data_IF_207809858898
#
_entry.id   IF_207809858898
#
_cell.length_a   1.000
_cell.length_b   1.000
_cell.length_c   1.000
_cell.angle_alpha   90.00
_cell.angle_beta   90.00
_cell.angle_gamma   90.00
#
_symmetry.space_group_name_H-M   'P 1'
#
loop_
_entity.id
_entity.type
_entity.pdbx_description
1 polymer ?
#
# COMPACT_ATOMS: atom_id res chain seq x y z
N UNK A 1 16.12 -30.49 -6.38
CA UNK A 1 16.33 -29.53 -5.59
C UNK A 1 16.63 -28.46 -6.20
N UNK A 2 15.92 -27.49 -6.99
CA UNK A 2 16.30 -26.41 -7.80
C UNK A 2 16.92 -24.98 -6.99
N UNK A 3 18.52 -25.00 -7.31
CA UNK A 3 18.63 -23.79 -6.55
C UNK A 3 18.08 -22.75 -7.34
N UNK A 4 17.34 -21.54 -7.31
CA UNK A 4 17.49 -20.03 -7.86
C UNK A 4 18.57 -19.37 -7.49
N UNK A 5 19.22 -19.32 -9.09
CA UNK A 5 20.47 -18.52 -9.34
C UNK A 5 19.83 -16.97 -8.98
N UNK A 6 19.86 -16.70 -7.91
CA UNK A 6 19.65 -15.29 -7.54
C UNK A 6 20.58 -14.31 -8.90
N UNK A 7 19.92 -13.44 -9.47
CA UNK A 7 20.83 -12.65 -10.53
C UNK A 7 20.97 -11.14 -10.38
N UNK A 8 22.37 -11.31 -10.44
CA UNK A 8 23.18 -10.19 -9.63
C UNK A 8 22.60 -8.42 -10.61
N UNK A 9 21.57 -7.81 -10.30
CA UNK A 9 20.94 -6.82 -11.68
C UNK A 9 19.36 -6.70 -10.67
N UNK A 10 18.60 -7.78 -10.45
CA UNK A 10 17.04 -7.63 -10.64
C UNK A 10 16.76 -7.35 -9.13
N UNK A 11 16.24 -6.14 -8.72
CA UNK A 11 16.08 -5.92 -7.29
C UNK A 11 14.94 -7.20 -7.20
N UNK A 12 14.49 -7.23 -6.02
CA UNK A 12 13.72 -8.61 -5.61
C UNK A 12 12.13 -7.36 -5.46
N UNK A 13 10.96 -8.04 -5.23
CA UNK A 13 9.52 -7.61 -5.30
C UNK A 13 8.70 -8.16 -4.42
N UNK A 14 7.79 -7.84 -3.47
CA UNK A 14 7.17 -8.31 -2.62
C UNK A 14 5.88 -7.30 -2.49
N UNK A 15 5.29 -7.68 -2.43
CA UNK A 15 3.48 -6.88 -2.40
C UNK A 15 3.17 -7.26 -0.13
N UNK A 16 2.37 -5.73 -0.09
CA UNK A 16 2.21 -6.07 1.34
C UNK A 16 0.80 -5.22 1.54
N UNK A 17 0.04 -5.68 2.16
CA UNK A 17 -1.14 -5.38 2.74
C UNK A 17 -1.29 -5.22 4.32
N UNK A 18 -2.04 -4.17 5.09
CA UNK A 18 -2.03 -4.50 6.11
C UNK A 18 -3.35 -3.83 6.64
N UNK A 19 -4.12 -4.36 7.70
CA UNK A 19 -5.26 -4.79 8.07
C UNK A 19 -4.71 -3.74 9.63
N UNK A 20 -6.13 -2.47 9.75
CA UNK A 20 -5.48 -1.56 11.18
C UNK A 20 -6.96 -1.59 11.97
N UNK A 21 -6.62 -1.46 12.99
CA UNK A 21 -7.68 -1.47 14.06
C UNK A 21 -7.54 -0.25 14.41
N UNK A 22 -8.84 0.68 15.29
CA UNK A 22 -9.00 1.82 16.35
C UNK A 22 -8.29 1.84 17.34
N UNK A 23 -7.32 2.69 17.37
CA UNK A 23 -6.74 3.03 18.96
C UNK A 23 -6.81 4.83 19.55
N UNK A 24 -6.87 5.46 20.58
CA UNK A 24 -6.86 6.73 21.11
C UNK A 24 -8.57 6.76 21.15
N UNK A 25 -8.23 8.38 21.31
CA UNK A 25 -9.97 9.13 21.33
C UNK A 25 -10.59 8.54 20.40
N UNK A 26 -12.18 8.12 20.51
CA UNK A 26 -12.97 7.38 19.68
C UNK A 26 -12.44 6.52 18.45
N UNK A 27 -10.85 6.08 18.65
CA UNK A 27 -10.80 5.19 18.03
C UNK A 27 -10.19 5.60 16.10
N UNK A 28 -10.09 6.87 16.22
CA UNK A 28 -9.80 7.54 15.21
C UNK A 28 -8.41 7.32 14.49
N UNK A 29 -7.67 7.06 15.57
CA UNK A 29 -5.92 6.32 14.74
C UNK A 29 -6.10 5.30 14.43
N UNK A 30 -5.54 5.21 13.43
CA UNK A 30 -5.28 4.22 12.73
C UNK A 30 -3.84 2.97 13.30
N UNK A 31 -3.72 2.05 14.00
CA UNK A 31 -2.65 1.25 14.40
C UNK A 31 -2.55 -0.09 13.70
N UNK A 32 -1.76 -0.58 13.15
CA UNK A 32 -1.41 -2.11 12.59
C UNK A 32 -2.16 -3.14 13.38
N UNK A 33 -2.70 -4.26 12.93
CA UNK A 33 -3.16 -5.27 13.38
C UNK A 33 -3.32 -6.30 12.84
N UNK A 34 -2.89 -6.49 11.14
CA UNK A 34 -2.36 -7.50 10.09
C UNK A 34 -1.53 -7.67 9.84
N UNK A 35 -0.45 -7.91 8.68
CA UNK A 35 0.34 -7.03 8.07
C UNK A 35 0.55 -8.21 7.49
N UNK A 36 0.05 -9.11 6.13
CA UNK A 36 0.70 -9.51 5.09
C UNK A 36 2.01 -9.56 4.21
N UNK A 37 3.17 -10.11 3.90
CA UNK A 37 3.89 -10.02 2.86
C UNK A 37 4.03 -11.22 2.12
N UNK A 38 3.56 -10.69 0.53
CA UNK A 38 3.33 -11.45 -0.51
C UNK A 38 4.84 -11.74 -1.53
N UNK A 39 5.61 -13.18 -1.84
CA UNK A 39 6.36 -13.20 -3.43
C UNK A 39 5.98 -12.06 -4.24
N UNK A 40 6.46 -12.35 -4.96
CA UNK A 40 6.23 -11.52 -6.81
C UNK A 40 5.80 -13.00 -7.39
N UNK A 41 5.47 -14.28 -6.77
CA UNK A 41 4.81 -15.15 -7.77
C UNK A 41 3.25 -15.13 -6.39
N UNK A 42 3.16 -14.32 -5.66
CA UNK A 42 1.86 -14.52 -4.64
C UNK A 42 2.15 -15.42 -3.48
N UNK A 43 3.41 -16.02 -3.16
CA UNK A 43 3.25 -17.20 -1.96
C UNK A 43 3.59 -16.17 -0.66
N UNK A 44 2.81 -16.14 0.56
CA UNK A 44 2.92 -15.72 1.63
C UNK A 44 4.10 -15.84 2.35
N UNK A 45 4.78 -15.07 2.36
CA UNK A 45 6.07 -15.09 3.01
C UNK A 45 6.08 -14.06 4.38
N UNK A 46 5.10 -13.65 5.11
CA UNK A 46 4.42 -13.13 6.08
C UNK A 46 3.51 -12.78 6.64
N UNK A 47 2.93 -13.59 7.41
CA UNK A 47 1.26 -13.09 7.36
C UNK A 47 1.45 -13.86 9.26
N UNK A 48 1.14 -11.96 9.96
CA UNK A 48 0.98 -12.18 11.66
C UNK A 48 0.07 -11.25 11.72
N UNK A 49 -0.75 -11.76 13.00
CA UNK A 49 -1.79 -11.04 13.46
C UNK A 49 -0.65 -10.16 14.72
N UNK A 50 -1.34 -8.40 14.81
CA UNK A 50 -0.25 -7.87 15.71
C UNK A 50 -0.74 -6.70 16.41
N UNK A 51 -0.15 -6.78 17.60
CA UNK A 51 -0.78 -6.17 19.18
C UNK A 51 0.21 -4.67 18.46
N UNK A 52 -0.97 -3.72 18.65
CA UNK A 52 -0.61 -2.07 18.91
C UNK A 52 -0.07 -1.71 19.82
N UNK A 53 0.48 -0.73 20.10
CA UNK A 53 1.05 -0.07 20.99
C UNK A 53 -0.15 0.66 22.29
N UNK A 54 -1.19 1.24 21.28
CA UNK A 54 -1.89 1.96 21.93
C UNK A 54 -3.37 0.84 22.51
N UNK A 55 -4.36 0.68 23.47
CA UNK A 55 -5.54 -0.17 23.93
C UNK A 55 -6.27 -0.27 22.49
N UNK A 56 -6.71 -1.01 22.01
CA UNK A 56 -7.62 -1.34 20.49
C UNK A 56 -8.99 -0.70 21.71
N UNK A 57 -9.76 0.16 20.74
CA UNK A 57 -10.98 0.32 21.30
C UNK A 57 -11.96 0.41 20.32
N UNK A 58 -11.73 0.46 18.90
CA UNK A 58 -12.86 -0.30 17.89
C UNK A 58 -12.01 -1.40 16.87
N UNK A 59 -12.27 -2.84 16.73
CA UNK A 59 -11.74 -3.61 15.71
C UNK A 59 -11.54 -3.20 14.44
N UNK A 60 -12.60 -2.32 13.85
CA UNK A 60 -13.08 -1.91 12.28
C UNK A 60 -13.44 -3.41 11.52
N UNK A 61 -14.14 -4.63 12.51
CA UNK A 61 -14.19 -5.97 11.78
C UNK A 61 -14.61 -5.60 10.59
N UNK A 62 -15.87 -4.93 10.44
CA UNK A 62 -16.83 -4.82 8.98
C UNK A 62 -15.79 -4.57 7.94
N UNK A 63 -14.73 -3.71 7.82
CA UNK A 63 -13.01 -3.40 6.94
C UNK A 63 -11.61 -4.45 7.23
N UNK A 64 -11.75 -4.50 8.58
CA UNK A 64 -10.22 -5.48 8.71
C UNK A 64 -10.56 -6.45 8.83
N UNK A 65 -11.69 -7.33 8.92
CA UNK A 65 -11.89 -8.86 9.46
C UNK A 65 -11.13 -8.70 10.82
N UNK A 66 -10.45 -7.89 11.37
CA UNK A 66 -9.85 -8.32 13.27
C UNK A 66 -11.02 -8.44 13.94
N UNK A 67 -10.85 -9.63 14.65
CA UNK A 67 -11.14 -9.49 16.00
C UNK A 67 -10.56 -9.57 17.04
N UNK A 68 -11.29 -9.45 18.52
CA UNK A 68 -10.60 -9.85 19.99
C UNK A 68 -9.69 -11.19 20.05
N UNK A 69 -10.60 -12.31 19.03
CA UNK A 69 -9.93 -13.51 19.71
C UNK A 69 -8.19 -13.61 18.35
N UNK A 70 -7.99 -12.72 17.43
CA UNK A 70 -7.19 -13.10 16.99
C UNK A 70 -6.21 -11.91 17.69
N UNK A 71 -6.11 -11.19 18.68
CA UNK A 71 -5.05 -10.75 19.48
C UNK A 71 -5.14 -11.25 20.61
N UNK A 72 -4.99 -12.91 20.87
CA UNK A 72 -4.70 -13.44 21.73
C UNK A 72 -3.29 -14.70 21.18
N UNK A 73 -3.13 -14.33 20.56
CA UNK A 73 -2.13 -14.80 18.83
C UNK A 73 -0.95 -14.25 18.53
N UNK A 74 -1.56 -12.47 18.85
CA UNK A 74 -0.75 -11.57 17.93
C UNK A 74 0.32 -10.96 18.84
N UNK A 75 1.71 -10.68 18.11
CA UNK A 75 2.90 -10.55 18.17
C UNK A 75 3.04 -8.85 18.66
N UNK A 76 4.09 -8.92 19.34
CA UNK A 76 3.92 -6.88 19.70
C UNK A 76 4.51 -6.50 18.44
N UNK A 77 4.20 -5.27 18.47
CA UNK A 77 4.42 -4.25 17.74
C UNK A 77 5.57 -4.16 17.10
N UNK A 78 6.46 -3.44 17.85
CA UNK A 78 7.91 -3.82 17.81
C UNK A 78 8.37 -4.45 16.87
N UNK A 79 8.25 -5.54 17.50
CA UNK A 79 8.64 -7.29 17.01
C UNK A 79 8.13 -7.70 15.88
N UNK A 80 7.04 -7.29 15.29
CA UNK A 80 6.10 -7.74 14.25
C UNK A 80 7.17 -6.21 13.00
N UNK A 81 6.78 -5.04 13.56
CA UNK A 81 7.70 -3.97 12.74
C UNK A 81 8.87 -4.04 12.07
N UNK A 82 10.37 -4.40 12.99
CA UNK A 82 11.88 -5.30 12.68
C UNK A 82 11.32 -6.42 12.05
N UNK A 83 10.67 -7.28 11.90
CA UNK A 83 10.62 -8.40 11.03
C UNK A 83 10.18 -7.94 9.75
N UNK A 84 9.30 -6.79 9.62
CA UNK A 84 8.59 -6.63 7.95
C UNK A 84 9.84 -5.91 8.02
N UNK A 85 10.29 -5.04 8.07
CA UNK A 85 10.96 -3.79 7.39
C UNK A 85 12.63 -4.79 7.18
N UNK A 86 13.08 -5.33 7.99
CA UNK A 86 14.16 -6.48 7.73
C UNK A 86 13.55 -6.82 6.05
N UNK A 87 12.36 -7.63 6.01
CA UNK A 87 11.40 -8.56 4.86
C UNK A 87 11.46 -7.29 3.77
N UNK A 88 11.33 -6.12 3.67
CA UNK A 88 11.26 -4.77 2.84
C UNK A 88 12.28 -4.43 2.19
N UNK A 89 13.58 -4.68 3.39
CA UNK A 89 14.56 -3.91 3.08
C UNK A 89 15.42 -4.76 1.83
N UNK A 90 16.06 -3.50 0.78
CA UNK A 90 16.24 -3.90 -0.49
C UNK A 90 15.48 -4.23 -1.18
N UNK A 91 14.13 -4.03 -1.33
CA UNK A 91 13.25 -4.56 -2.12
C UNK A 91 12.25 -3.50 -2.56
N UNK A 92 11.85 -3.46 -3.99
CA UNK A 92 10.45 -2.91 -4.74
C UNK A 92 8.99 -3.20 -4.07
N UNK A 93 8.71 -2.56 -3.37
CA UNK A 93 7.58 -2.81 -2.40
C UNK A 93 6.12 -2.19 -3.29
N UNK A 94 5.48 -3.35 -3.28
CA UNK A 94 4.12 -3.16 -4.47
C UNK A 94 2.81 -3.14 -3.05
N UNK A 95 1.79 -2.01 -3.60
CA UNK A 95 0.68 -2.21 -2.83
C UNK A 95 -0.25 -1.94 -3.19
N UNK A 96 -1.38 -1.51 -2.45
CA UNK A 96 -2.38 -0.75 -2.87
C UNK A 96 -2.46 0.41 -1.87
N UNK A 97 -2.47 1.51 -2.20
CA UNK A 97 -2.57 3.20 -1.07
C UNK A 97 -1.72 2.90 0.29
N UNK A 98 -1.03 2.81 -0.30
CA UNK A 98 0.55 2.25 0.52
C UNK A 98 0.98 3.04 1.80
N UNK A 99 0.66 4.54 1.40
CA UNK A 99 0.75 5.82 2.22
C UNK A 99 0.04 4.74 4.00
N UNK A 100 -1.39 4.34 3.44
CA UNK A 100 -1.95 3.70 4.93
C UNK A 100 -0.86 2.86 5.66
N UNK A 101 -0.31 1.93 4.67
CA UNK A 101 0.00 0.21 5.32
C UNK A 101 1.68 1.53 6.20
N UNK A 102 2.45 2.36 5.47
CA UNK A 102 3.61 2.41 5.78
C UNK A 102 3.29 3.27 6.50
N UNK A 103 2.18 4.48 7.17
CA UNK A 103 1.61 4.62 8.42
C UNK A 103 1.63 4.63 9.46
N UNK A 104 0.64 3.12 8.89
CA UNK A 104 0.56 2.20 10.20
C UNK A 104 1.59 1.53 10.98
N UNK A 105 2.41 1.10 10.20
CA UNK A 105 3.92 0.54 9.91
C UNK A 105 4.84 1.32 10.77
N UNK A 106 4.73 3.05 10.85
CA UNK A 106 5.56 3.59 11.21
C UNK A 106 6.96 3.70 10.62
N UNK A 107 7.14 3.04 9.24
CA UNK A 107 8.16 2.92 8.62
C UNK A 107 8.22 3.76 7.18
N UNK A 108 9.17 4.92 6.39
CA UNK A 108 8.43 5.21 5.10
C UNK A 108 9.54 5.15 4.20
N UNK A 109 9.97 4.07 3.26
CA UNK A 109 10.51 3.74 2.45
C UNK A 109 10.87 4.98 0.94
N UNK A 110 12.05 5.07 0.35
CA UNK A 110 11.92 6.17 -0.06
C UNK A 110 10.90 5.83 -1.90
N UNK A 111 10.60 6.63 -2.25
CA UNK A 111 9.55 6.67 -3.16
C UNK A 111 9.94 5.57 -4.70
N UNK A 112 11.13 5.66 -4.80
CA UNK A 112 11.74 5.10 -5.66
C UNK A 112 11.43 3.56 -5.41
N UNK A 113 11.37 2.95 -4.10
CA UNK A 113 11.39 1.67 -3.59
C UNK A 113 9.67 0.77 -3.84
N UNK A 114 9.20 2.21 -4.28
CA UNK A 114 7.29 1.90 -4.28
C UNK A 114 6.79 1.52 -5.46
N UNK A 115 5.59 0.74 -5.60
CA UNK A 115 4.90 0.68 -6.64
C UNK A 115 3.62 0.65 -5.66
N UNK A 116 3.00 1.73 -5.82
CA UNK A 116 1.56 1.63 -5.24
C UNK A 116 0.33 1.90 -6.66
N UNK A 117 -0.08 0.59 -6.47
CA UNK A 117 -1.25 0.69 -7.62
C UNK A 117 -2.60 1.21 -7.80
N UNK A 118 -2.68 1.88 -6.57
CA UNK A 118 -3.88 3.14 -6.70
C UNK A 118 -3.50 4.20 -7.34
N UNK A 119 -2.11 4.75 -7.44
CA UNK A 119 -1.68 5.66 -8.29
C UNK A 119 -1.22 5.12 -9.66
N UNK A 120 -0.61 4.35 -10.14
CA UNK A 120 -0.44 3.74 -11.22
C UNK A 120 -1.21 4.28 -12.35
N UNK A 121 -0.46 5.01 -13.77
CA UNK A 121 -1.27 5.78 -14.75
C UNK A 121 -1.53 4.89 -15.17
N UNK A 122 -0.37 3.65 -15.88
CA UNK A 122 -0.49 2.55 -16.54
C UNK A 122 -1.42 2.11 -16.63
N UNK A 123 -1.84 1.57 -15.12
CA UNK A 123 -3.39 0.53 -14.87
C UNK A 123 -4.50 1.77 -15.10
N UNK A 124 -4.34 3.40 -14.60
CA UNK A 124 -5.25 3.54 -15.43
C UNK A 124 -6.05 3.76 -16.66
N UNK A 125 -4.84 3.91 -17.32
CA UNK A 125 -5.13 3.69 -19.26
C UNK A 125 -5.28 2.46 -19.23
N UNK A 126 -5.41 1.16 -18.51
CA UNK A 126 -5.79 0.03 -19.08
C UNK A 126 -7.61 0.20 -18.87
N UNK A 127 -7.74 0.68 -17.85
CA UNK A 127 -9.73 0.42 -17.89
C UNK A 127 -10.11 1.29 -18.53
N UNK A 128 -9.92 1.33 -19.70
CA UNK A 128 -10.94 2.23 -20.61
C UNK A 128 -12.08 2.84 -20.66
N UNK A 129 -11.87 4.18 -20.17
CA UNK A 129 -13.46 4.82 -19.98
C UNK A 129 -13.02 6.33 -20.14
N UNK A 130 -13.84 7.18 -20.78
CA UNK A 130 -14.73 8.20 -20.82
C UNK A 130 -14.76 8.99 -19.69
N UNK A 131 -14.90 8.18 -18.34
CA UNK A 131 -15.55 8.63 -17.16
C UNK A 131 -14.29 8.25 -15.81
N UNK A 132 -13.87 9.28 -15.14
CA UNK A 132 -13.55 9.01 -14.15
C UNK A 132 -13.52 7.52 -13.08
N UNK A 133 -12.80 6.60 -13.82
CA UNK A 133 -12.80 5.23 -13.68
C UNK A 133 -12.44 5.57 -11.56
N UNK A 134 -13.06 4.37 -10.89
CA UNK A 134 -12.59 4.17 -9.71
C UNK A 134 -11.28 3.34 -9.52
N UNK A 135 -10.26 3.97 -8.68
CA UNK A 135 -9.19 3.29 -8.72
C UNK A 135 -9.06 2.21 -7.29
N UNK A 136 -9.96 1.71 -6.94
CA UNK A 136 -10.11 0.72 -5.69
C UNK A 136 -9.93 -0.35 -6.21
N UNK A 137 -9.33 -1.29 -5.38
CA UNK A 137 -7.96 -2.23 -5.40
C UNK A 137 -9.39 -3.33 -6.19
N UNK A 138 -10.26 -3.70 -5.60
CA UNK A 138 -11.47 -4.25 -6.01
C UNK A 138 -11.95 -4.03 -7.17
N UNK A 139 -12.09 -2.82 -7.88
CA UNK A 139 -12.44 -2.34 -9.14
C UNK A 139 -11.37 -3.03 -10.16
N UNK A 140 -9.69 -2.39 -9.86
CA UNK A 140 -8.79 -2.77 -10.51
C UNK A 140 -8.85 -4.39 -10.84
N UNK A 141 -9.09 -4.90 -9.88
CA UNK A 141 -9.00 -6.69 -10.09
C UNK A 141 -10.24 -7.06 -10.80
N UNK A 142 -11.34 -6.46 -10.65
CA UNK A 142 -11.76 -6.73 -11.47
C UNK A 142 -11.98 -6.57 -12.41
N UNK A 143 -11.87 -5.54 -13.38
CA UNK A 143 -11.54 -4.92 -14.41
C UNK A 143 -10.24 -5.59 -15.41
N UNK A 144 -9.11 -5.57 -14.60
CA UNK A 144 -7.98 -6.11 -15.53
C UNK A 144 -7.43 -7.88 -15.05
N UNK A 145 -7.96 -7.79 -14.11
CA UNK A 145 -7.76 -9.22 -13.65
C UNK A 145 -9.07 -10.35 -14.02
N UNK A 146 -10.60 -9.76 -13.91
CA UNK A 146 -11.37 -10.50 -14.01
C UNK A 146 -12.34 -11.67 -12.82
N UNK A 147 -11.15 -10.85 -11.70
CA UNK A 147 -11.09 -11.28 -10.41
C UNK A 147 -11.98 -10.76 -9.26
N UNK A 148 -13.06 -11.53 -8.64
CA UNK A 148 -13.77 -10.64 -7.27
C UNK A 148 -12.86 -11.02 -5.97
N UNK A 149 -12.67 -10.06 -5.37
CA UNK A 149 -11.61 -9.86 -4.03
C UNK A 149 -13.20 -8.66 -3.04
N UNK A 150 -11.97 -9.30 -1.44
CA UNK A 150 -13.07 -8.54 -0.88
C UNK A 150 -14.84 -8.83 -0.55
N UNK A 151 -14.43 -10.12 -1.08
CA UNK A 151 -16.76 -10.69 -1.00
C UNK A 151 -16.86 -11.27 0.11
N UNK A 152 -17.87 -11.17 0.57
CA UNK A 152 -18.63 -11.43 2.12
C UNK A 152 -18.60 -9.99 3.02
N UNK A 153 -18.75 -10.46 4.31
CA UNK A 153 -19.08 -9.86 5.63
C UNK A 153 -18.15 -10.16 6.87
N UNK A 154 -17.07 -11.13 6.16
CA UNK A 154 -16.19 -10.83 7.19
C UNK A 154 -14.98 -9.72 7.55
N UNK A 155 -15.44 -8.98 6.68
CA UNK A 155 -14.30 -7.72 6.45
C UNK A 155 -12.89 -8.10 5.40
N UNK A 156 -11.76 -7.66 5.21
CA UNK A 156 -10.86 -7.86 4.24
C UNK A 156 -9.92 -8.99 4.54
N UNK A 157 -9.21 -9.24 3.58
CA UNK A 157 -8.08 -10.28 3.72
C UNK A 157 -6.37 -9.46 3.33
N UNK A 158 -5.91 -8.93 3.86
CA UNK A 158 -4.70 -9.20 3.76
C UNK A 158 -3.86 -9.77 2.78
N UNK A 159 -4.20 -10.86 2.72
CA UNK A 159 -3.39 -11.92 2.08
C UNK A 159 -4.32 -12.10 0.22
N UNK A 160 -4.98 -11.94 0.26
CA UNK A 160 -5.91 -11.59 -1.22
C UNK A 160 -5.28 -10.19 -1.59
N UNK A 161 -5.57 -9.12 -0.80
CA UNK A 161 -5.27 -7.90 -1.16
C UNK A 161 -4.05 -7.60 -1.59
N UNK A 162 -2.50 -8.28 -0.48
CA UNK A 162 -1.62 -8.14 -1.16
C UNK A 162 -1.30 -9.31 -2.35
N UNK A 163 -1.95 -10.64 -2.53
CA UNK A 163 -1.77 -11.02 -3.52
C UNK A 163 -2.22 -10.30 -5.42
N UNK A 164 -3.35 -9.73 -5.07
CA UNK A 164 -4.71 -8.86 -6.03
C UNK A 164 -3.32 -7.33 -6.37
N UNK A 165 -2.54 -6.64 -4.98
CA UNK A 165 -1.91 -5.71 -6.00
C UNK A 165 -0.47 -5.92 -6.36
N UNK A 166 -0.07 -7.26 -6.32
CA UNK A 166 1.17 -7.84 -7.13
C UNK A 166 0.50 -8.51 -8.63
N UNK A 167 -0.54 -8.99 -8.84
CA UNK A 167 -0.95 -9.06 -9.67
C UNK A 167 -1.45 -8.21 -10.82
N UNK A 168 -1.44 -7.10 -10.22
CA UNK A 168 -2.24 -5.94 -10.51
C UNK A 168 -0.85 -4.99 -11.37
N UNK A 169 0.24 -5.33 -10.38
CA UNK A 169 1.71 -4.75 -10.99
C UNK A 169 2.12 -5.42 -11.79
N UNK A 170 2.00 -6.87 -11.75
CA UNK A 170 2.67 -7.49 -12.90
C UNK A 170 1.94 -7.54 -14.37
N UNK A 171 1.00 -6.91 -14.67
CA UNK A 171 0.02 -6.60 -15.73
C UNK A 171 1.16 -5.30 -16.57
N UNK A 172 1.78 -4.13 -15.57
CA UNK A 172 2.43 -2.98 -15.90
C UNK A 172 3.90 -2.93 -15.75
N UNK A 173 4.50 -4.18 -14.92
CA UNK A 173 6.04 -4.09 -14.24
C UNK A 173 6.55 -3.72 -15.26
N UNK A 174 6.75 -4.29 -16.85
CA UNK A 174 7.88 -3.77 -17.79
C UNK A 174 7.36 -2.79 -18.14
N UNK A 175 6.59 -1.87 -18.58
CA UNK A 175 6.49 -0.60 -18.67
C UNK A 175 6.55 0.71 -17.55
N UNK A 176 6.19 -0.37 -16.63
CA UNK A 176 6.14 0.71 -15.25
C UNK A 176 7.63 1.20 -14.68
N UNK A 177 8.41 -0.10 -14.93
CA UNK A 177 10.08 0.32 -14.47
C UNK A 177 10.66 0.49 -15.53
N UNK A 178 10.34 0.76 -16.91
CA UNK A 178 11.24 1.68 -17.92
C UNK A 178 10.90 3.01 -17.69
N UNK A 179 9.23 3.56 -17.25
CA UNK A 179 9.63 4.93 -17.13
C UNK A 179 9.67 5.75 -16.02
N UNK A 180 10.60 4.84 -14.83
CA UNK A 180 11.26 5.03 -13.97
C UNK A 180 12.81 4.94 -13.89
N UNK A 181 13.34 4.14 -14.86
CA UNK A 181 14.55 4.42 -15.21
C UNK A 181 15.21 5.39 -16.19
N UNK A 182 15.80 6.48 -15.32
CA UNK A 182 16.08 7.69 -16.17
C UNK A 182 16.81 7.35 -17.58
N UNK A 183 15.54 8.29 -18.34
CA UNK A 183 16.41 8.40 -20.20
C UNK A 183 18.04 8.39 -19.78
N UNK A 184 18.74 7.80 -20.69
CA UNK A 184 20.41 8.23 -20.96
C UNK A 184 20.58 9.43 -21.30
N UNK A 185 21.04 10.58 -20.39
CA UNK A 185 21.42 11.84 -20.30
C UNK A 185 21.47 12.38 -22.30
N UNK A 186 20.62 13.58 -22.33
CA UNK A 186 20.41 14.27 -23.84
C UNK A 186 21.66 14.86 -23.56
N UNK A 187 22.45 15.12 -24.38
CA UNK A 187 23.87 15.40 -24.69
C UNK A 187 23.80 17.41 -24.06
N UNK A 188 24.89 17.87 -24.19
CA UNK A 188 25.07 18.98 -23.60
C UNK A 188 24.36 20.41 -24.51
N UNK A 189 23.05 20.40 -23.73
CA UNK A 189 22.35 21.54 -24.05
C UNK A 189 22.26 23.21 -23.44
N UNK A 190 22.64 23.83 -23.88
CA UNK A 190 23.60 25.07 -23.13
C UNK A 190 22.75 25.96 -22.17
N UNK A 191 23.67 26.67 -21.46
CA UNK A 191 23.16 27.20 -20.27
C UNK A 191 22.28 28.29 -20.43
N UNK A 192 21.35 28.59 -19.85
CA UNK A 192 20.77 29.68 -19.11
C UNK A 192 20.33 29.79 -17.63
N UNK A 193 21.01 31.13 -16.53
CA UNK A 193 20.39 30.99 -15.11
C UNK A 193 19.56 31.34 -15.19
N UNK A 194 18.04 31.44 -14.53
CA UNK A 194 17.31 31.96 -13.69
C UNK A 194 16.82 31.87 -12.11
N UNK A 195 16.70 32.55 -11.68
CA UNK A 195 16.83 33.25 -10.23
C UNK A 195 15.48 32.57 -9.53
N UNK A 196 15.78 32.39 -7.96
CA UNK A 196 14.44 32.72 -7.61
C UNK A 196 13.21 33.14 -7.20
N UNK A 197 11.98 32.11 -7.05
CA UNK A 197 11.33 32.79 -6.04
C UNK A 197 10.88 31.92 -5.25
N UNK A 198 10.42 31.93 -3.90
CA UNK A 198 9.92 31.55 -2.75
C UNK A 198 8.21 31.48 -3.42
N UNK A 199 7.54 30.48 -2.79
CA UNK A 199 6.15 30.26 -1.86
C UNK A 199 5.75 29.17 -1.31
N UNK A 200 5.24 29.15 -0.10
CA UNK A 200 4.95 28.48 0.27
C UNK A 200 3.31 28.60 0.24
N UNK A 201 2.79 26.92 -0.22
CA UNK A 201 1.13 26.96 -0.41
C UNK A 201 0.89 25.69 -1.21
N UNK A 202 0.96 24.73 -0.09
CA UNK A 202 0.15 23.30 -0.01
C UNK A 202 -0.69 23.09 0.59
N UNK A 203 -1.17 23.90 1.53
CA UNK A 203 -2.38 23.33 2.61
C UNK A 203 -3.51 23.45 2.33
N UNK A 204 -4.29 22.52 1.00
CA UNK A 204 -5.46 22.44 1.15
C UNK A 204 -6.03 21.26 0.74
N UNK A 205 -6.48 20.79 2.30
CA UNK A 205 -7.20 20.03 2.60
C UNK A 205 -8.81 19.61 2.02
N UNK A 206 -9.01 19.16 1.02
CA UNK A 206 -9.95 19.22 0.24
C UNK A 206 -10.45 17.61 -0.31
N UNK A 207 -10.72 17.15 0.77
CA UNK A 207 -11.45 16.13 0.84
C UNK A 207 -11.91 15.64 2.21
N UNK A 208 -13.13 16.55 2.99
CA UNK A 208 -14.17 16.20 3.73
C UNK A 208 -15.39 16.52 3.57
N UNK A 209 -16.41 16.05 3.44
CA UNK A 209 -18.15 16.59 3.04
C UNK A 209 -18.76 17.28 4.53
N UNK A 210 -19.40 18.35 3.89
CA UNK A 210 -19.23 19.65 5.07
C UNK A 210 -20.36 19.90 5.65
N UNK A 211 -21.20 18.66 6.01
CA UNK A 211 -22.72 18.39 6.57
C UNK A 211 -22.48 17.58 7.67
N UNK A 212 -22.35 17.68 8.92
CA UNK A 212 -22.44 17.66 10.29
C UNK A 212 -22.13 18.43 11.08
N UNK A 213 -22.92 19.85 10.73
CA UNK A 213 -23.40 20.80 12.36
C UNK A 213 -24.48 20.30 12.03
N UNK A 214 -25.20 19.96 13.38
CA UNK A 214 -26.29 19.81 13.65
C UNK A 214 -26.07 20.15 15.56
N UNK A 215 -26.68 21.22 15.81
CA UNK A 215 -26.70 21.82 17.81
C UNK A 215 -26.86 20.53 18.25
N UNK A 216 -25.80 20.75 19.41
CA UNK A 216 -25.46 20.40 20.95
C UNK A 216 -25.80 21.90 21.32
N UNK A 217 -27.27 22.46 21.95
CA UNK A 217 -27.15 22.84 23.53
C UNK A 217 -28.15 21.78 23.72
#
# INVERSE_FOLDING_TARGET
MGCRTRHPGKMERVAIDCEMVGTGPCGKTSELARCTVVSYDGDVIYDKYILPECPIVDYRTRWSGITWKHMRKAIPFRIAQGEIIQILKDKIVVGHALHNDFRALKYFPSRAWRRDTSQCPLLKKKIASTLKPSMSLKNLTHQLLHKDIQVGKHGHSSVEDAQASMELYRLVEIPWEELLTPSHPMGPSHSTPEVDTDHSCYMDDQYWPKDLDIDCK
#
